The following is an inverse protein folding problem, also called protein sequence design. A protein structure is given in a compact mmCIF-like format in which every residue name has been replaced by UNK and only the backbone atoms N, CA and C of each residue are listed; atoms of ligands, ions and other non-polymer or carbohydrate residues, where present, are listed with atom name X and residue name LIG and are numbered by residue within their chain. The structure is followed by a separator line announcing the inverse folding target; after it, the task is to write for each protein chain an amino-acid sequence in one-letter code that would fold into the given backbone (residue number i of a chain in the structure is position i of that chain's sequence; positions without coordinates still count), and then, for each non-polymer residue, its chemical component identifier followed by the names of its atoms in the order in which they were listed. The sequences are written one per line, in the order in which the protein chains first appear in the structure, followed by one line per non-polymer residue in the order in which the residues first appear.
data_IF_090980958380
#
_entry.id   IF_090980958380
#
_cell.length_a   1.000
_cell.length_b   1.000
_cell.length_c   1.000
_cell.angle_alpha   90.00
_cell.angle_beta   90.00
_cell.angle_gamma   90.00
#
_symmetry.space_group_name_H-M   'P 1'
#
loop_
_entity.id
_entity.type
_entity.pdbx_description
1 polymer ?
#
# COMPACT_ATOMS: atom_id res chain seq x y z
N UNK A 1 6.94 7.68 7.68
CA UNK A 1 6.33 6.32 7.45
C UNK A 1 6.13 5.44 6.30
N UNK A 2 6.44 4.00 6.51
CA UNK A 2 6.00 3.44 4.85
C UNK A 2 4.68 2.55 5.80
N UNK A 3 3.95 2.88 4.72
CA UNK A 3 2.59 1.70 4.53
C UNK A 3 2.77 1.08 2.80
N UNK A 4 2.33 -0.33 3.57
CA UNK A 4 2.68 -1.26 2.50
C UNK A 4 1.51 -1.84 2.51
N UNK A 5 0.70 -2.29 1.71
CA UNK A 5 -0.10 -2.94 0.90
C UNK A 5 -0.11 -3.99 0.25
N UNK A 6 -0.59 -5.32 1.39
CA UNK A 6 -0.19 -6.26 0.36
C UNK A 6 -1.31 -7.23 -0.62
N UNK A 7 -0.64 -7.92 -1.50
CA UNK A 7 -1.63 -8.81 -2.01
C UNK A 7 -1.18 -10.17 -2.94
N UNK A 8 -2.42 -10.38 -2.49
CA UNK A 8 -1.61 -12.09 -3.15
C UNK A 8 -3.02 -12.38 -4.24
N UNK A 9 -2.39 -13.04 -5.45
CA UNK A 9 -2.94 -13.64 -5.97
C UNK A 9 -2.19 -14.82 -7.26
N UNK A 10 -2.97 -15.43 -7.83
CA UNK A 10 -2.19 -16.50 -8.90
C UNK A 10 -0.83 -15.89 -9.94
N UNK A 11 -0.95 -14.51 -9.95
CA UNK A 11 -0.21 -13.89 -11.07
C UNK A 11 -0.01 -12.31 -10.27
N UNK A 12 0.93 -11.47 -10.87
CA UNK A 12 1.13 -10.38 -10.11
C UNK A 12 0.41 -9.44 -10.97
N UNK A 13 -0.27 -9.66 -11.99
CA UNK A 13 -1.04 -8.80 -12.50
C UNK A 13 -2.86 -8.56 -11.83
N UNK A 14 -2.85 -9.94 -11.73
CA UNK A 14 -3.81 -9.99 -10.79
C UNK A 14 -4.34 -9.83 -9.30
N UNK A 15 -3.15 -9.84 -8.60
CA UNK A 15 -2.74 -8.89 -7.42
C UNK A 15 -2.96 -7.72 -7.59
N UNK A 16 -2.46 -7.14 -8.29
CA UNK A 16 -2.22 -5.73 -8.46
C UNK A 16 -3.74 -5.18 -8.96
N UNK A 17 -4.63 -6.08 -9.90
CA UNK A 17 -6.04 -5.72 -10.33
C UNK A 17 -6.80 -5.22 -8.55
N UNK A 18 -6.42 -6.14 -7.84
CA UNK A 18 -7.03 -6.09 -6.76
C UNK A 18 -7.21 -4.59 -6.31
N UNK A 19 -6.32 -3.45 -6.79
CA UNK A 19 -6.02 -2.50 -5.59
C UNK A 19 -7.15 -1.47 -6.54
N UNK A 20 -7.90 -1.32 -6.24
CA UNK A 20 -9.09 -0.29 -6.81
C UNK A 20 -9.01 1.09 -5.77
N UNK A 21 -9.45 2.26 -6.62
CA UNK A 21 -9.49 3.34 -5.72
C UNK A 21 -10.04 3.69 -5.00
N UNK A 22 -11.43 2.80 -4.35
CA UNK A 22 -11.55 2.28 -3.11
C UNK A 22 -10.97 2.30 -2.50
N UNK A 23 -9.96 1.34 -2.68
CA UNK A 23 -9.09 0.81 -1.32
C UNK A 23 -8.30 1.35 -1.16
N UNK A 24 -7.56 2.30 -2.23
CA UNK A 24 -6.20 3.71 -2.36
C UNK A 24 -6.86 4.45 -1.26
N UNK A 25 -8.33 5.17 -1.49
CA UNK A 25 -8.45 6.30 -0.67
C UNK A 25 -8.85 5.73 0.72
N UNK A 26 -9.25 4.25 1.35
CA UNK A 26 -9.13 3.57 1.99
C UNK A 26 -7.84 3.76 2.80
N UNK A 27 -6.69 3.14 2.64
CA UNK A 27 -5.28 3.50 2.98
C UNK A 27 -4.84 4.49 3.12
N UNK A 28 -5.05 5.57 2.40
CA UNK A 28 -4.78 7.18 2.21
C UNK A 28 -5.19 7.34 3.90
N UNK A 29 -6.93 7.38 3.84
CA UNK A 29 -7.66 8.03 4.80
C UNK A 29 -6.48 7.09 6.52
N UNK A 30 -6.47 6.20 6.13
CA UNK A 30 -6.55 4.82 7.62
C UNK A 30 -4.63 5.84 7.75
N UNK A 31 -3.87 5.70 7.15
CA UNK A 31 -2.92 5.80 7.09
C UNK A 31 -2.16 7.53 7.63
N UNK A 32 -3.12 8.52 7.02
CA UNK A 32 -3.16 9.72 7.70
C UNK A 32 -3.92 10.04 9.25
N UNK A 33 -4.33 9.24 9.40
CA UNK A 33 -4.95 8.96 10.91
C UNK A 33 -4.18 8.45 11.61
N UNK A 34 -3.22 7.69 11.45
CA UNK A 34 -2.10 6.67 11.94
C UNK A 34 -1.23 7.97 12.20
N UNK A 35 -0.59 9.14 10.89
CA UNK A 35 -0.01 9.84 10.87
C UNK A 35 0.21 10.53 12.21
N UNK A 36 -0.75 11.33 12.16
CA UNK A 36 -1.75 12.53 13.16
C UNK A 36 -0.87 11.70 14.35
N UNK A 37 -0.80 10.52 15.01
CA UNK A 37 -0.45 10.11 16.10
C UNK A 37 1.16 10.12 16.28
N UNK A 38 1.66 10.78 15.58
CA UNK A 38 3.43 10.21 15.61
C UNK A 38 3.81 11.73 15.88
N UNK A 39 4.98 11.90 16.13
CA UNK A 39 5.82 13.01 16.61
C UNK A 39 5.57 14.00 15.36
N UNK A 40 5.66 13.87 14.31
CA UNK A 40 5.44 15.09 13.58
C UNK A 40 3.89 15.42 13.13
N UNK A 41 3.29 14.23 13.81
CA UNK A 41 1.51 14.39 13.11
C UNK A 41 1.64 14.62 11.93
N UNK A 42 0.45 15.61 11.26
CA UNK A 42 0.48 15.44 9.64
C UNK A 42 1.35 16.02 8.93
N UNK A 43 2.42 16.06 9.68
CA UNK A 43 3.51 16.21 8.98
C UNK A 43 4.88 15.46 8.85
N UNK A 44 4.15 14.27 9.37
CA UNK A 44 5.00 13.04 9.58
C UNK A 44 5.40 12.49 7.61
N UNK A 45 6.00 12.27 7.28
CA UNK A 45 6.43 11.92 5.63
C UNK A 45 6.16 10.41 6.11
N UNK A 46 5.26 10.31 4.70
CA UNK A 46 4.17 9.32 4.57
C UNK A 46 4.18 8.53 2.78
N UNK A 47 5.21 7.34 3.11
CA UNK A 47 5.33 6.76 1.90
C UNK A 47 4.58 5.79 1.82
N UNK A 48 4.09 5.29 0.31
CA UNK A 48 2.80 4.07 0.03
C UNK A 48 3.96 3.11 -0.80
N UNK A 49 3.58 1.61 -0.12
CA UNK A 49 4.48 1.01 -1.31
C UNK A 49 2.98 -0.95 -1.64
N UNK A 50 3.26 -0.79 -2.41
CA UNK A 50 2.56 -2.47 -2.48
C UNK A 50 3.09 -3.45 -2.66
N UNK A 51 3.07 -4.66 -2.03
CA UNK A 51 3.83 -5.72 -1.91
C UNK A 51 3.09 -7.52 -2.86
N UNK A 52 3.57 -7.47 -3.62
CA UNK A 52 2.11 -8.57 -4.59
C UNK A 52 2.78 -9.62 -4.42
N UNK A 53 2.35 -10.39 -4.17
CA UNK A 53 2.85 -11.71 -4.09
C UNK A 53 1.90 -12.75 -5.18
N UNK A 54 2.82 -13.90 -6.03
CA UNK A 54 2.20 -14.52 -6.87
C UNK A 54 1.66 -16.14 -5.67
N UNK A 55 1.21 -16.91 -6.78
CA UNK A 55 0.94 -18.50 -6.03
C UNK A 55 2.16 -18.93 -6.07
N UNK A 56 3.42 -18.98 -6.18
CA UNK A 56 4.37 -19.27 -5.77
C UNK A 56 5.37 -19.18 -4.83
N UNK A 57 4.80 -17.57 -4.21
CA UNK A 57 5.02 -17.18 -3.39
C UNK A 57 6.24 -16.07 -3.51
N UNK A 58 6.82 -15.99 -4.71
CA UNK A 58 7.40 -14.50 -5.21
C UNK A 58 7.00 -13.26 -5.31
N UNK A 59 8.03 -12.25 -4.71
CA UNK A 59 7.16 -11.37 -4.15
C UNK A 59 7.91 -9.84 -5.24
N UNK A 60 7.09 -9.02 -5.74
CA UNK A 60 7.00 -7.73 -6.24
C UNK A 60 6.87 -6.95 -5.38
N UNK A 61 7.87 -5.75 -5.44
CA UNK A 61 7.76 -4.71 -4.30
C UNK A 61 7.15 -3.42 -5.46
N UNK A 62 6.13 -2.25 -5.61
CA UNK A 62 6.11 -1.00 -6.29
C UNK A 62 6.21 -0.20 -5.18
N UNK A 63 7.42 0.31 -5.22
CA UNK A 63 7.42 1.48 -4.43
C UNK A 63 7.22 2.68 -4.73
N UNK A 64 6.59 3.76 -3.73
CA UNK A 64 6.04 5.02 -4.26
C UNK A 64 4.64 4.93 -5.33
N UNK A 65 4.18 3.94 -4.79
CA UNK A 65 2.75 4.11 -5.45
C UNK A 65 1.68 4.51 -5.24
N UNK A 66 1.35 5.66 -6.08
CA UNK A 66 0.32 6.44 -6.67
C UNK A 66 -0.52 5.98 -7.45
N UNK A 67 -2.20 5.87 -7.76
CA UNK A 67 -2.52 5.20 -9.09
C UNK A 67 -3.93 5.69 -8.69
#
# INVERSE_FOLDING_TARGET
LIVVEVKQAPDFERALAHLGPAQLARIHATAEEFAATQPHGPLTDLRFDVALVDGTGQMQLLENFWA
#
